data_IF_583891427937
#
_entry.id   IF_583891427937
#
_cell.length_a   1.000
_cell.length_b   1.000
_cell.length_c   1.000
_cell.angle_alpha   90.00
_cell.angle_beta   90.00
_cell.angle_gamma   90.00
#
_symmetry.space_group_name_H-M   'P 1'
#
loop_
_entity.id
_entity.type
_entity.pdbx_description
1 polymer ?
#
# COMPACT_ATOMS: atom_id res chain seq x y z
N UNK A 1 25.83 -27.01 -55.04
CA UNK A 1 25.47 -26.59 -55.38
C UNK A 1 24.71 -25.12 -55.16
N UNK A 2 25.29 -23.79 -54.93
CA UNK A 2 24.54 -22.78 -54.60
C UNK A 2 23.53 -21.95 -54.71
N UNK A 3 22.70 -21.31 -54.28
CA UNK A 3 22.18 -20.13 -54.53
C UNK A 3 20.61 -20.56 -53.17
N UNK A 4 20.51 -18.85 -52.72
CA UNK A 4 20.78 -17.86 -52.23
C UNK A 4 19.91 -16.93 -51.56
N UNK A 5 20.61 -16.21 -50.23
CA UNK A 5 19.66 -15.53 -49.14
C UNK A 5 19.10 -14.57 -50.00
N UNK A 6 18.10 -14.13 -49.24
CA UNK A 6 18.19 -12.08 -48.51
C UNK A 6 16.93 -12.14 -47.50
N UNK A 7 17.25 -11.49 -46.48
CA UNK A 7 17.13 -10.79 -45.29
C UNK A 7 16.80 -9.76 -45.78
N UNK A 8 15.41 -8.94 -45.49
CA UNK A 8 14.75 -7.62 -45.69
C UNK A 8 15.37 -6.77 -44.66
N UNK A 9 16.55 -5.92 -44.63
CA UNK A 9 16.96 -4.72 -43.83
C UNK A 9 16.01 -3.88 -43.29
N UNK A 10 16.10 -3.46 -42.58
CA UNK A 10 15.83 -1.71 -41.95
C UNK A 10 15.87 -0.67 -42.97
N UNK A 11 15.18 0.18 -43.10
CA UNK A 11 15.83 1.42 -44.31
C UNK A 11 15.06 2.44 -43.09
N UNK A 12 15.88 2.98 -42.73
CA UNK A 12 15.85 4.25 -42.61
C UNK A 12 15.95 5.84 -42.71
N UNK A 13 14.93 6.68 -43.12
CA UNK A 13 14.98 8.10 -44.12
C UNK A 13 14.61 9.07 -42.87
N UNK A 14 14.72 9.94 -42.09
CA UNK A 14 14.65 11.16 -41.73
C UNK A 14 14.69 12.15 -43.09
N UNK A 15 15.00 13.37 -43.25
CA UNK A 15 13.52 14.05 -42.37
C UNK A 15 12.95 15.24 -42.93
N UNK A 16 11.10 15.77 -42.71
CA UNK A 16 11.33 16.96 -43.24
C UNK A 16 10.08 17.61 -42.25
N UNK A 17 10.22 19.17 -41.83
CA UNK A 17 9.44 20.04 -41.13
C UNK A 17 8.70 20.30 -39.90
N UNK A 18 9.56 20.49 -38.89
CA UNK A 18 8.82 21.24 -37.95
C UNK A 18 7.92 22.33 -38.50
N UNK A 19 6.55 22.48 -38.07
CA UNK A 19 5.88 23.34 -38.75
C UNK A 19 5.50 24.36 -37.43
N UNK A 20 5.45 25.75 -38.12
CA UNK A 20 5.64 26.80 -37.47
C UNK A 20 4.74 27.15 -36.20
N UNK A 21 5.45 27.36 -35.65
CA UNK A 21 4.55 28.48 -34.05
C UNK A 21 4.20 29.42 -34.70
N UNK A 22 2.65 29.67 -34.38
CA UNK A 22 2.38 31.27 -34.65
C UNK A 22 2.99 32.27 -33.80
N UNK A 23 3.52 33.50 -33.90
CA UNK A 23 4.36 34.91 -33.11
C UNK A 23 3.07 35.33 -32.22
N UNK A 24 3.81 35.76 -31.21
CA UNK A 24 3.09 36.17 -30.08
C UNK A 24 3.32 37.69 -30.31
N UNK A 25 1.87 38.54 -30.89
CA UNK A 25 1.48 40.03 -31.13
C UNK A 25 2.46 40.20 -29.68
N UNK A 26 3.44 41.30 -29.89
CA UNK A 26 4.31 42.52 -28.79
C UNK A 26 2.58 43.07 -28.09
N UNK A 27 2.10 42.79 -26.42
CA UNK A 27 1.98 43.79 -25.95
C UNK A 27 2.66 44.71 -25.35
N UNK A 28 2.29 46.12 -25.52
CA UNK A 28 2.78 47.02 -25.01
C UNK A 28 2.55 46.78 -23.68
N UNK A 29 4.00 47.48 -22.59
CA UNK A 29 4.16 47.41 -21.27
C UNK A 29 2.93 48.42 -20.32
N UNK A 30 2.15 47.89 -19.72
CA UNK A 30 1.05 48.58 -18.84
C UNK A 30 2.31 49.06 -17.66
N UNK A 31 3.09 50.51 -17.44
CA UNK A 31 3.21 50.59 -16.49
C UNK A 31 2.33 50.51 -15.11
N UNK A 32 2.65 50.91 -14.22
CA UNK A 32 1.62 50.13 -12.70
C UNK A 32 2.05 51.18 -12.15
N UNK A 33 0.51 52.38 -12.26
CA UNK A 33 1.04 53.42 -11.00
C UNK A 33 0.87 53.13 -9.82
N UNK A 34 1.86 53.64 -8.97
CA UNK A 34 2.15 53.56 -7.37
C UNK A 34 0.55 54.26 -6.77
N UNK A 35 0.01 53.58 -6.24
CA UNK A 35 -0.38 53.94 -4.98
C UNK A 35 -0.09 52.61 -3.65
N UNK A 36 0.36 53.89 -2.90
CA UNK A 36 0.75 53.01 -1.78
C UNK A 36 -0.79 52.90 -0.85
N UNK A 37 -1.08 51.53 -0.61
CA UNK A 37 -1.93 50.41 0.05
C UNK A 37 -1.50 49.79 1.02
N UNK A 38 -0.68 50.26 2.46
CA UNK A 38 -0.64 49.77 3.58
C UNK A 38 -2.34 49.91 4.20
N UNK A 39 -2.28 49.16 5.02
CA UNK A 39 -3.75 49.39 6.08
C UNK A 39 -5.00 49.04 5.80
N UNK A 40 -5.57 47.82 6.22
CA UNK A 40 -6.95 47.24 6.70
C UNK A 40 -7.07 46.55 5.48
N UNK A 41 -6.49 45.11 5.74
CA UNK A 41 -7.39 43.51 5.46
C UNK A 41 -7.78 43.18 6.66
N UNK A 42 -9.00 42.65 7.04
CA UNK A 42 -9.47 41.77 8.51
C UNK A 42 -7.85 40.90 8.25
N UNK A 43 -7.98 40.69 9.56
CA UNK A 43 -7.07 38.74 9.41
C UNK A 43 -7.98 38.09 9.50
N UNK A 44 -8.25 37.55 8.68
CA UNK A 44 -8.96 36.00 7.70
C UNK A 44 -7.77 34.79 8.56
N UNK A 45 -8.55 34.30 9.69
CA UNK A 45 -7.98 32.91 10.35
C UNK A 45 -7.58 32.16 9.02
N UNK A 46 -6.01 32.41 9.23
CA UNK A 46 -5.28 31.24 8.64
C UNK A 46 -6.19 30.06 8.79
N UNK A 47 -6.62 29.13 8.05
CA UNK A 47 -6.87 27.84 8.20
C UNK A 47 -5.75 27.14 7.36
N UNK A 48 -4.98 27.20 8.06
CA UNK A 48 -4.04 26.15 8.29
C UNK A 48 -4.62 24.98 7.86
N UNK A 49 -4.51 24.63 6.00
CA UNK A 49 -5.28 23.26 5.68
C UNK A 49 -4.44 21.99 6.67
N UNK A 50 -4.83 21.48 7.52
CA UNK A 50 -4.27 20.60 7.65
C UNK A 50 -4.03 19.43 6.96
N UNK A 51 -2.70 19.70 6.57
CA UNK A 51 -2.12 18.63 5.28
C UNK A 51 -2.12 17.36 5.57
N UNK A 52 -2.58 16.14 5.45
CA UNK A 52 -2.78 15.26 6.02
C UNK A 52 -1.68 14.66 5.40
N UNK A 53 -0.22 14.47 6.59
CA UNK A 53 0.91 13.89 6.94
C UNK A 53 1.14 12.66 5.55
N UNK A 54 2.39 13.00 4.77
CA UNK A 54 2.50 11.96 3.92
C UNK A 54 2.19 10.56 4.47
N UNK A 55 3.07 10.49 5.18
CA UNK A 55 3.45 8.83 6.22
C UNK A 55 1.80 8.11 6.62
N UNK A 56 0.86 9.01 7.33
CA UNK A 56 -0.79 8.89 7.58
C UNK A 56 -1.07 8.40 5.95
N UNK A 57 -1.18 8.72 4.88
CA UNK A 57 -1.52 8.27 4.19
C UNK A 57 -1.27 7.59 3.10
N UNK A 58 -0.19 7.06 3.24
CA UNK A 58 0.70 6.38 2.44
C UNK A 58 1.13 4.76 3.71
N UNK A 59 0.13 4.88 4.59
CA UNK A 59 0.33 3.96 5.69
C UNK A 59 -1.70 3.51 6.19
N UNK A 60 -2.06 4.53 7.18
CA UNK A 60 -3.47 4.06 7.61
C UNK A 60 -4.48 3.22 6.87
N UNK A 61 -4.34 4.47 5.65
CA UNK A 61 -5.89 3.93 4.84
C UNK A 61 -5.30 2.69 3.48
N UNK A 62 -3.61 2.64 3.43
CA UNK A 62 -3.50 0.98 2.97
C UNK A 62 -3.99 -0.12 3.31
N UNK A 63 -3.08 0.31 4.88
CA UNK A 63 -3.37 -0.96 5.79
C UNK A 63 -4.91 -1.31 5.51
N UNK A 64 -5.76 -0.46 6.37
CA UNK A 64 -7.12 -0.70 6.33
C UNK A 64 -7.57 -1.30 5.18
N UNK A 65 -7.76 -1.06 3.96
CA UNK A 65 -7.97 -1.24 2.36
C UNK A 65 -7.74 -2.95 2.77
N UNK A 66 -6.43 -3.08 3.10
CA UNK A 66 -5.54 -4.66 2.55
C UNK A 66 -6.40 -5.89 4.19
N UNK A 67 -6.54 -4.93 5.07
CA UNK A 67 -6.79 -5.99 5.80
C UNK A 67 -8.39 -6.01 6.08
N UNK A 68 -9.45 -5.47 5.25
CA UNK A 68 -11.23 -5.46 4.95
C UNK A 68 -10.59 -6.43 3.66
N UNK A 69 -9.91 -6.59 2.51
CA UNK A 69 -9.81 -7.68 1.58
C UNK A 69 -9.44 -8.95 2.23
N UNK A 70 -7.91 -9.27 3.31
CA UNK A 70 -7.48 -10.72 3.71
C UNK A 70 -9.22 -10.56 4.95
N UNK A 71 -9.59 -9.93 5.64
CA UNK A 71 -10.52 -10.41 6.29
C UNK A 71 -11.75 -10.87 5.54
N UNK A 72 -12.23 -10.28 3.83
CA UNK A 72 -13.11 -11.52 3.27
C UNK A 72 -12.86 -12.46 2.92
N UNK A 73 -11.20 -12.48 2.80
CA UNK A 73 -10.56 -14.26 2.83
C UNK A 73 -10.88 -15.22 3.77
N UNK A 74 -10.61 -14.63 4.89
CA UNK A 74 -10.94 -15.66 5.87
C UNK A 74 -12.35 -16.84 5.83
N UNK A 75 -13.62 -15.86 5.30
CA UNK A 75 -15.16 -16.66 5.16
C UNK A 75 -15.09 -17.36 3.36
N UNK A 76 -14.19 -17.32 2.60
CA UNK A 76 -13.69 -18.05 1.58
C UNK A 76 -12.77 -19.08 1.94
N UNK A 77 -11.78 -19.22 2.46
CA UNK A 77 -11.32 -19.88 3.36
C UNK A 77 -12.15 -20.87 4.00
N UNK A 78 -12.83 -20.31 4.99
CA UNK A 78 -13.59 -21.55 5.60
C UNK A 78 -15.03 -22.31 5.15
N UNK A 79 -15.48 -21.78 3.43
CA UNK A 79 -16.08 -22.27 2.73
C UNK A 79 -15.34 -23.47 2.23
N UNK A 80 -13.82 -23.82 2.00
CA UNK A 80 -13.34 -24.36 1.42
C UNK A 80 -13.88 -26.03 2.11
N UNK A 81 -13.84 -27.06 1.79
CA UNK A 81 -13.82 -28.46 2.26
C UNK A 81 -12.79 -28.60 3.30
N UNK A 82 -13.20 -29.26 4.27
CA UNK A 82 -12.12 -29.47 5.39
C UNK A 82 -11.08 -30.34 5.43
N UNK A 83 -11.15 -31.10 4.82
CA UNK A 83 -10.36 -32.29 4.23
C UNK A 83 -9.20 -31.10 3.68
N UNK A 84 -8.97 -30.28 3.00
CA UNK A 84 -7.87 -29.68 2.74
C UNK A 84 -6.82 -28.93 3.65
N UNK A 85 -7.62 -28.95 5.18
CA UNK A 85 -6.89 -28.51 6.42
C UNK A 85 -6.13 -27.01 5.73
N UNK A 86 -6.71 -25.94 5.16
CA UNK A 86 -6.65 -24.71 4.60
C UNK A 86 -4.99 -23.81 5.78
N UNK A 87 -6.24 -23.83 6.52
CA UNK A 87 -5.59 -23.07 8.31
C UNK A 87 -4.03 -23.61 8.51
N UNK A 88 -3.72 -25.19 8.17
CA UNK A 88 -2.48 -25.45 7.77
C UNK A 88 -1.41 -25.66 6.83
N UNK A 89 -2.35 -25.38 5.55
CA UNK A 89 -1.76 -25.34 4.50
C UNK A 89 -0.53 -24.17 4.18
N UNK A 90 0.69 -25.11 3.45
CA UNK A 90 1.74 -23.97 2.81
C UNK A 90 2.33 -24.02 1.80
N UNK A 91 2.56 -22.81 1.34
CA UNK A 91 3.41 -23.20 -0.08
C UNK A 91 4.19 -23.87 -0.40
N UNK A 92 5.70 -23.81 0.84
CA UNK A 92 6.66 -24.70 0.70
C UNK A 92 6.48 -25.65 1.69
N UNK A 93 7.22 -26.35 2.08
CA UNK A 93 7.33 -27.46 3.59
C UNK A 93 8.17 -26.10 4.92
N UNK A 94 9.04 -25.18 4.70
CA UNK A 94 9.30 -24.60 5.27
C UNK A 94 8.66 -23.15 5.16
N UNK A 95 7.86 -22.64 5.21
CA UNK A 95 7.63 -21.35 4.60
C UNK A 95 5.68 -21.76 5.87
N UNK A 96 5.62 -20.95 6.63
CA UNK A 96 4.93 -20.88 7.29
C UNK A 96 3.15 -20.78 6.70
N UNK A 97 2.25 -21.46 7.70
CA UNK A 97 0.92 -22.04 7.18
C UNK A 97 0.09 -20.19 6.94
N UNK A 98 -1.32 -20.97 6.36
CA UNK A 98 -1.97 -20.22 6.04
C UNK A 98 -2.24 -18.90 7.16
N UNK A 99 -2.89 -19.37 8.89
CA UNK A 99 -3.10 -19.01 9.67
C UNK A 99 -1.92 -17.65 10.10
N UNK A 100 -0.61 -18.51 9.72
CA UNK A 100 0.82 -17.23 10.52
C UNK A 100 1.03 -16.48 9.54
N UNK A 101 0.51 -16.85 8.24
CA UNK A 101 0.28 -15.86 7.02
C UNK A 101 -0.27 -14.89 7.16
N UNK A 102 -1.75 -14.92 7.74
CA UNK A 102 -2.81 -13.92 8.26
C UNK A 102 -2.30 -13.36 9.48
N UNK A 103 -2.04 -13.50 10.36
CA UNK A 103 -1.63 -13.15 11.68
C UNK A 103 -0.06 -12.03 11.26
N UNK A 104 0.72 -12.48 10.65
CA UNK A 104 1.88 -11.78 10.77
C UNK A 104 1.60 -10.91 9.70
N UNK A 105 0.44 -10.63 8.69
CA UNK A 105 -0.33 -10.02 7.71
C UNK A 105 -0.49 -8.81 8.63
N UNK A 106 -1.61 -8.93 9.59
CA UNK A 106 -2.44 -7.99 10.51
C UNK A 106 -1.54 -7.08 11.61
N UNK A 107 -0.78 -8.28 12.23
CA UNK A 107 0.54 -7.74 13.00
C UNK A 107 1.39 -6.44 12.40
N UNK A 108 1.69 -6.74 11.25
CA UNK A 108 2.75 -5.67 10.62
C UNK A 108 2.12 -4.29 10.73
N UNK A 109 0.42 -4.49 10.22
CA UNK A 109 0.34 -3.04 10.28
C UNK A 109 -0.15 -2.30 11.66
N UNK A 110 0.15 -2.98 12.26
CA UNK A 110 0.26 -2.11 14.06
C UNK A 110 1.43 -1.76 13.98
N UNK A 111 2.99 -2.76 13.55
CA UNK A 111 4.15 -2.55 13.70
C UNK A 111 4.69 -1.24 12.90
N UNK A 112 4.05 -1.32 11.88
CA UNK A 112 4.56 -0.03 10.89
C UNK A 112 3.58 1.01 11.43
N UNK A 113 2.65 1.25 11.68
CA UNK A 113 1.99 2.44 12.08
C UNK A 113 1.91 2.96 13.52
N UNK A 114 2.09 1.99 14.87
CA UNK A 114 2.23 2.97 16.01
C UNK A 114 3.61 3.20 15.77
N UNK A 115 4.86 3.11 15.53
CA UNK A 115 6.07 3.73 15.78
C UNK A 115 5.92 4.83 14.71
N UNK A 116 5.22 4.43 13.65
CA UNK A 116 4.90 6.19 12.87
C UNK A 116 4.42 7.04 13.74
N UNK A 117 3.31 6.83 14.44
CA UNK A 117 2.50 7.97 15.51
C UNK A 117 3.74 7.88 16.74
N UNK A 118 5.07 7.50 16.27
CA UNK A 118 5.42 8.05 17.76
C UNK A 118 4.82 7.47 19.12
N UNK A 119 4.21 5.93 19.10
CA UNK A 119 3.37 5.23 19.83
C UNK A 119 3.91 3.77 19.94
N UNK A 120 3.99 3.44 21.42
CA UNK A 120 3.96 1.66 21.78
C UNK A 120 3.36 1.18 20.76
N UNK A 121 3.88 -0.50 20.31
CA UNK A 121 3.16 -1.21 19.07
C UNK A 121 2.55 -1.64 20.81
N UNK A 122 0.74 -1.79 20.74
CA UNK A 122 0.16 -2.43 21.65
C UNK A 122 0.26 -4.04 21.42
N UNK A 123 -0.36 -4.63 22.93
CA UNK A 123 -0.32 -5.96 22.48
C UNK A 123 -1.58 -6.65 21.35
N UNK A 124 -0.96 -7.42 20.59
CA UNK A 124 -1.63 -7.86 19.50
C UNK A 124 -2.92 -8.84 19.67
N UNK A 125 -3.34 -8.96 21.29
CA UNK A 125 -3.84 -9.74 21.48
C UNK A 125 -4.24 -11.21 21.63
N UNK A 126 -5.09 -12.04 22.40
CA UNK A 126 -5.12 -13.42 22.59
C UNK A 126 -5.87 -14.06 21.99
N UNK A 127 -5.94 -14.42 20.50
CA UNK A 127 -7.60 -15.05 20.40
C UNK A 127 -7.52 -16.24 20.00
N UNK A 128 -8.60 -17.40 20.14
CA UNK A 128 -8.79 -18.93 19.74
C UNK A 128 -7.73 -19.34 18.42
N UNK A 129 -7.42 -20.35 18.71
CA UNK A 129 -7.12 -20.88 17.07
C UNK A 129 -8.31 -20.95 15.96
N UNK A 130 -8.37 -20.72 14.92
CA UNK A 130 -9.16 -20.50 13.64
C UNK A 130 -9.55 -19.69 13.28
N UNK A 131 -10.89 -19.48 12.51
CA UNK A 131 -11.97 -18.99 11.77
C UNK A 131 -12.12 -17.81 12.52
N UNK A 132 -12.66 -17.84 13.39
CA UNK A 132 -13.19 -16.43 14.66
C UNK A 132 -12.12 -16.21 15.15
N UNK A 133 -11.45 -16.91 15.66
CA UNK A 133 -9.72 -15.87 15.52
C UNK A 133 -9.46 -15.30 14.65
N UNK A 134 -9.59 -15.50 13.72
CA UNK A 134 -8.47 -14.37 12.66
C UNK A 134 -9.43 -13.71 12.39
N UNK A 135 -11.18 -13.63 12.36
CA UNK A 135 -11.92 -12.69 11.97
C UNK A 135 -11.67 -11.69 13.69
N UNK A 136 -11.68 -12.11 14.70
CA UNK A 136 -11.66 -11.86 16.06
C UNK A 136 -9.93 -10.39 16.14
N UNK A 137 -9.16 -11.32 15.12
CA UNK A 137 -7.93 -10.18 15.72
C UNK A 137 -7.76 -9.45 14.48
N UNK A 138 -8.10 -9.43 12.93
CA UNK A 138 -8.43 -8.56 11.73
C UNK A 138 -9.36 -7.52 12.26
N UNK A 139 -10.52 -7.72 13.20
CA UNK A 139 -11.44 -6.53 13.68
C UNK A 139 -10.44 -5.96 14.53
N UNK A 140 -9.88 -6.18 15.72
CA UNK A 140 -9.42 -5.77 16.65
C UNK A 140 -7.94 -5.03 15.96
N UNK A 141 -7.08 -5.63 15.21
CA UNK A 141 -6.25 -4.68 14.17
C UNK A 141 -6.90 -3.19 13.36
N UNK A 142 -8.31 -3.65 12.81
CA UNK A 142 -8.45 -2.73 12.00
C UNK A 142 -9.39 -1.53 13.07
N UNK A 143 -9.41 -1.87 14.24
CA UNK A 143 -9.81 -0.86 15.14
C UNK A 143 -8.72 0.07 15.81
N UNK A 144 -7.94 -0.82 16.28
CA UNK A 144 -6.54 0.24 17.02
C UNK A 144 -6.14 1.01 15.83
N UNK A 145 -6.18 0.86 14.76
CA UNK A 145 -5.50 1.26 13.40
C UNK A 145 -6.49 3.03 13.48
N UNK A 146 -7.57 2.49 13.38
CA UNK A 146 -9.18 3.31 13.26
C UNK A 146 -8.43 4.77 14.47
N UNK A 147 -8.05 4.30 15.69
CA UNK A 147 -7.79 5.79 16.60
C UNK A 147 -6.67 6.14 16.74
N UNK A 148 -5.68 6.25 15.56
CA UNK A 148 -4.63 6.74 15.03
C UNK A 148 -4.57 7.85 14.09
N UNK A 149 -4.85 9.22 14.95
CA UNK A 149 -5.28 10.26 14.24
C UNK A 149 -4.29 10.45 12.89
N UNK A 150 -4.69 11.85 11.98
CA UNK A 150 -3.57 12.02 10.66
C UNK A 150 -2.59 13.06 11.93
N UNK A 151 -2.82 13.69 12.86
CA UNK A 151 -2.01 14.28 13.58
C UNK A 151 -0.70 13.45 14.04
N UNK A 152 -0.82 12.16 14.60
CA UNK A 152 0.97 11.46 15.01
C UNK A 152 1.48 11.44 14.37
N UNK A 153 1.40 11.47 12.78
CA UNK A 153 1.97 11.33 11.97
C UNK A 153 3.42 12.56 11.04
N UNK A 154 2.74 14.10 11.90
CA UNK A 154 3.82 15.03 12.02
C UNK A 154 5.55 14.40 11.55
N UNK A 155 6.13 14.83 11.20
CA UNK A 155 7.21 14.38 11.30
C UNK A 155 8.01 12.61 11.29
N UNK A 156 6.95 12.15 10.95
CA UNK A 156 7.01 10.26 10.80
C UNK A 156 8.41 10.16 9.83
N UNK A 157 8.42 10.68 8.87
CA UNK A 157 9.11 10.68 7.75
C UNK A 157 11.14 10.54 8.48
N UNK A 158 11.38 11.48 8.92
CA UNK A 158 12.37 11.43 9.91
C UNK A 158 12.53 10.55 11.42
N UNK A 159 11.84 10.43 11.82
CA UNK A 159 11.36 9.51 13.22
C UNK A 159 12.21 8.29 13.19
N UNK A 160 13.27 7.97 13.92
CA UNK A 160 13.95 6.86 13.99
C UNK A 160 13.14 5.48 14.49
N UNK A 161 13.12 4.56 13.92
CA UNK A 161 12.42 3.33 14.30
C UNK A 161 13.05 2.23 14.33
N UNK A 162 13.21 1.63 15.34
CA UNK A 162 13.73 0.55 15.58
C UNK A 162 13.10 -0.70 15.96
N UNK A 163 13.25 -1.66 15.28
CA UNK A 163 12.75 -3.23 15.01
C UNK A 163 13.75 -4.23 14.88
N UNK A 164 13.00 -5.46 15.20
CA UNK A 164 13.77 -6.55 15.01
C UNK A 164 13.46 -7.23 13.98
N UNK A 165 14.29 -7.75 12.56
CA UNK A 165 14.18 -8.27 11.83
C UNK A 165 14.91 -9.65 11.71
N UNK A 166 14.04 -10.98 12.13
CA UNK A 166 14.45 -11.66 12.33
C UNK A 166 15.91 -11.96 13.72
N UNK A 167 16.88 -11.97 12.78
CA UNK A 167 18.30 -11.94 14.34
C UNK A 167 19.42 -10.10 13.88
N UNK A 168 18.55 -9.83 12.69
CA UNK A 168 18.79 -8.31 12.25
C UNK A 168 18.46 -7.30 12.94
N UNK A 169 19.00 -6.15 13.94
CA UNK A 169 18.51 -5.18 14.59
C UNK A 169 18.33 -4.19 13.18
N UNK A 170 17.19 -3.39 12.63
CA UNK A 170 17.17 -2.78 12.20
C UNK A 170 16.91 -0.88 12.98
N UNK A 171 17.60 0.19 12.51
CA UNK A 171 17.12 1.34 13.17
C UNK A 171 17.09 2.41 11.96
N UNK A 172 16.14 2.44 11.29
CA UNK A 172 15.55 3.26 10.06
C UNK A 172 14.61 4.52 10.12
N UNK A 173 15.06 5.19 9.37
CA UNK A 173 14.23 6.39 9.02
C UNK A 173 12.64 5.91 8.85
N UNK A 174 11.57 6.75 9.45
CA UNK A 174 10.67 6.43 9.33
C UNK A 174 9.89 6.21 8.03
N UNK A 175 10.26 6.84 6.69
CA UNK A 175 10.14 6.87 5.52
C UNK A 175 10.34 5.54 4.76
N UNK A 176 11.73 5.30 5.06
CA UNK A 176 12.24 4.01 4.74
C UNK A 176 11.97 2.58 5.23
N UNK A 177 11.73 2.83 6.45
CA UNK A 177 10.57 1.65 7.04
C UNK A 177 9.58 1.36 6.76
N UNK A 178 8.58 2.19 6.84
CA UNK A 178 7.47 1.81 5.73
C UNK A 178 7.40 1.53 4.65
N UNK A 179 8.08 1.91 3.46
CA UNK A 179 8.35 1.72 2.64
C UNK A 179 9.32 0.58 1.84
N UNK A 180 10.49 0.27 2.81
CA UNK A 180 11.23 -0.69 2.48
C UNK A 180 11.18 -1.84 3.04
N UNK A 181 10.46 -1.80 4.21
CA UNK A 181 10.56 -2.82 5.12
C UNK A 181 9.07 -3.12 5.40
N UNK A 182 8.40 -2.32 5.56
CA UNK A 182 7.16 -2.59 6.75
C UNK A 182 6.09 -2.78 5.11
N UNK A 183 5.74 -2.63 4.38
CA UNK A 183 4.73 -2.86 3.10
C UNK A 183 4.86 -4.01 2.58
N UNK A 184 6.46 -3.57 2.21
CA UNK A 184 7.32 -5.13 1.28
C UNK A 184 6.70 -6.88 2.22
N UNK A 185 6.91 -6.38 3.63
CA UNK A 185 6.57 -7.63 4.56
C UNK A 185 4.73 -7.77 4.64
N UNK A 186 4.13 -6.99 4.89
CA UNK A 186 2.84 -7.02 4.47
C UNK A 186 1.85 -7.41 4.00
N UNK A 187 2.89 -7.01 1.97
CA UNK A 187 2.14 -7.86 1.13
C UNK A 187 2.87 -8.68 0.85
N UNK A 188 3.88 -9.10 1.65
CA UNK A 188 4.39 -10.79 0.93
C UNK A 188 3.58 -11.31 1.72
N UNK A 189 3.14 -11.80 3.30
CA UNK A 189 2.54 -12.60 3.64
C UNK A 189 0.65 -12.35 3.32
N UNK A 190 -0.06 -11.04 2.75
CA UNK A 190 -1.02 -10.75 2.43
C UNK A 190 -1.25 -11.96 0.86
N UNK A 191 0.04 -11.69 0.24
CA UNK A 191 0.14 -12.69 -1.00
C UNK A 191 0.32 -13.90 -0.81
N UNK A 192 1.02 -14.44 0.63
CA UNK A 192 1.32 -15.46 0.67
C UNK A 192 -0.25 -16.40 1.35
N UNK A 193 -0.84 -15.30 1.58
CA UNK A 193 -2.12 -16.26 2.01
C UNK A 193 -3.49 -16.45 1.18
N UNK A 194 -3.18 -15.56 0.12
CA UNK A 194 -4.17 -15.19 -0.90
C UNK A 194 -3.47 -16.98 -2.16
N UNK A 195 -2.35 -16.78 -2.04
CA UNK A 195 -1.71 -17.93 -2.95
C UNK A 195 -2.23 -19.42 -2.55
N UNK A 196 -1.98 -19.49 -1.27
CA UNK A 196 -2.60 -20.80 -0.56
C UNK A 196 -4.22 -20.62 -1.30
N UNK A 197 -4.80 -19.93 -0.81
CA UNK A 197 -6.59 -20.45 -1.11
C UNK A 197 -6.39 -20.22 -2.39
N UNK A 198 -5.43 -19.97 -3.66
CA UNK A 198 -5.71 -20.27 -4.47
C UNK A 198 -5.53 -21.41 -5.02
N UNK A 199 -4.19 -22.13 -4.80
CA UNK A 199 -4.04 -23.75 -4.57
C UNK A 199 -4.84 -24.58 -4.21
N UNK A 200 -5.48 -24.00 -3.14
CA UNK A 200 -7.09 -25.29 -2.68
C UNK A 200 -7.62 -25.14 -3.42
N UNK A 201 -8.26 -24.44 -4.47
CA UNK A 201 -9.05 -24.25 -5.37
C UNK A 201 -10.19 -23.29 -5.26
N UNK A 202 -9.88 -22.51 -4.25
CA UNK A 202 -11.03 -21.18 -4.02
C UNK A 202 -11.19 -20.45 -5.69
N UNK A 203 -12.25 -19.77 -5.73
CA UNK A 203 -12.58 -19.17 -6.69
C UNK A 203 -12.66 -17.52 -6.97
N UNK A 204 -10.98 -17.20 -6.57
CA UNK A 204 -10.42 -16.30 -5.91
C UNK A 204 -9.96 -15.30 -7.31
N UNK A 205 -9.99 -14.17 -7.17
CA UNK A 205 -8.98 -13.44 -8.58
C UNK A 205 -8.60 -12.15 -7.72
N UNK A 206 -7.58 -11.47 -8.35
CA UNK A 206 -6.98 -10.21 -8.15
C UNK A 206 -8.00 -9.11 -7.45
N UNK A 207 -9.41 -9.22 -7.55
CA UNK A 207 -10.43 -8.24 -6.99
C UNK A 207 -10.15 -8.20 -5.88
N UNK A 208 -10.28 -10.02 -5.33
CA UNK A 208 -10.75 -10.07 -4.05
C UNK A 208 -8.79 -9.66 -2.99
N UNK A 209 -8.13 -9.03 -4.08
CA UNK A 209 -7.07 -9.41 -3.12
C UNK A 209 -7.17 -7.35 -3.54
N UNK A 210 -7.01 -6.80 -4.02
CA UNK A 210 -7.12 -5.20 -3.97
C UNK A 210 -8.40 -4.48 -4.01
N UNK A 211 -9.38 -5.44 -4.56
CA UNK A 211 -10.95 -4.64 -4.19
C UNK A 211 -10.76 -3.68 -5.67
N UNK A 212 -10.09 -3.44 -6.36
CA UNK A 212 -10.04 -2.78 -7.36
C UNK A 212 -10.14 -3.72 -8.80
N UNK A 213 -10.04 -4.72 -9.20
CA UNK A 213 -10.42 -4.94 -10.25
C UNK A 213 -11.51 -5.91 -10.30
N UNK A 214 -11.97 -5.67 -11.71
CA UNK A 214 -13.27 -6.21 -11.78
C UNK A 214 -12.66 -7.36 -13.33
N UNK A 215 -13.25 -8.00 -13.40
CA UNK A 215 -13.01 -9.23 -14.70
C UNK A 215 -14.83 -9.73 -15.01
N UNK A 216 -14.89 -9.43 -16.45
CA UNK A 216 -16.16 -9.78 -17.16
C UNK A 216 -16.18 -11.55 -16.33
N UNK A 217 -17.44 -12.03 -16.32
CA UNK A 217 -17.49 -13.68 -16.14
C UNK A 217 -17.31 -14.10 -18.00
N UNK A 218 -16.43 -15.49 -17.13
CA UNK A 218 -16.04 -16.09 -18.48
C UNK A 218 -17.32 -16.43 -19.21
N UNK A 219 -17.36 -16.14 -20.57
CA UNK A 219 -18.50 -16.34 -20.76
C UNK A 219 -18.78 -17.78 -21.51
#
# INVERSE_FOLDING_TARGET
MACLMRSRRRDAEGPTAYGKRPTLARRQPIRPKSTRFCDNMPLHPCHILAMTPHLYTASIPVFQRYLRQLHALIDIAEALPADLGILHARIAPDMLPFTVQMEIAANFALRACYPLANRAVPPYGDFEPGFDGLRARFNHVANLLAELPPSDFFGAEQRQIEDQAGQAKLNLPGEMFLFQYALPNFFFHATAAYTLLRRAGAAIGKGDFDGFHVYAAAA
#
